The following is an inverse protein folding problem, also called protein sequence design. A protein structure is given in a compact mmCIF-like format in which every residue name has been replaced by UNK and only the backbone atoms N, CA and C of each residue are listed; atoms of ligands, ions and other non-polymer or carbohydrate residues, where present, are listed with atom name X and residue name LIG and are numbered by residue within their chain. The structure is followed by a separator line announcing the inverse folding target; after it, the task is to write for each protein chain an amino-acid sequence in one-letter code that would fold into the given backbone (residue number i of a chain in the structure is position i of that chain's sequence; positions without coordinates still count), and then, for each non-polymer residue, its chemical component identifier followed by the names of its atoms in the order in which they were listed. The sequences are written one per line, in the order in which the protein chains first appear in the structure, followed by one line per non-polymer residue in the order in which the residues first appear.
data_IF_821430148562
#
_entry.id   IF_821430148562
#
_cell.length_a   1.000
_cell.length_b   1.000
_cell.length_c   1.000
_cell.angle_alpha   90.00
_cell.angle_beta   90.00
_cell.angle_gamma   90.00
#
_symmetry.space_group_name_H-M   'P 1'
#
loop_
_entity.id
_entity.type
_entity.pdbx_description
1 polymer ?
#
# COMPACT_ATOMS: atom_id res chain seq x y z
N UNK A 1 -10.12 10.38 -19.47
CA UNK A 1 -9.87 10.57 -18.53
C UNK A 1 -10.70 9.56 -17.35
N UNK A 2 -10.24 8.26 -17.33
CA UNK A 2 -11.68 7.50 -16.17
C UNK A 2 -11.49 8.45 -14.90
N UNK A 3 -12.70 8.69 -13.97
CA UNK A 3 -12.24 9.55 -12.79
C UNK A 3 -12.50 8.74 -11.76
N UNK A 4 -10.91 9.30 -11.21
CA UNK A 4 -10.81 8.26 -10.20
C UNK A 4 -11.46 8.31 -9.04
N UNK A 5 -12.29 7.32 -8.92
CA UNK A 5 -13.34 6.76 -7.24
C UNK A 5 -12.68 6.73 -6.30
N UNK A 6 -13.23 7.52 -5.55
CA UNK A 6 -12.64 7.37 -3.74
C UNK A 6 -12.36 6.43 -3.37
N UNK A 7 -11.14 6.22 -2.62
CA UNK A 7 -10.75 4.84 -1.88
C UNK A 7 -12.00 4.63 -0.60
N UNK A 8 -13.18 3.70 -0.64
CA UNK A 8 -13.35 3.09 0.94
C UNK A 8 -12.25 2.96 1.79
N UNK A 9 -12.59 4.38 2.82
CA UNK A 9 -11.56 4.30 3.87
C UNK A 9 -12.03 3.08 4.96
N UNK A 10 -13.10 2.89 5.21
CA UNK A 10 -13.80 2.31 6.29
C UNK A 10 -13.73 0.86 5.80
N UNK A 11 -13.73 0.79 4.70
CA UNK A 11 -13.35 -0.99 4.29
C UNK A 11 -12.34 -1.25 4.32
N UNK A 12 -11.47 -0.29 4.22
CA UNK A 12 -9.87 -0.38 3.59
C UNK A 12 -9.45 -0.21 5.92
N UNK A 13 -9.82 0.07 6.77
CA UNK A 13 -9.10 -0.23 7.85
C UNK A 13 -10.46 -1.33 9.02
N UNK A 14 -11.09 -1.88 8.17
CA UNK A 14 -11.84 -3.20 8.49
C UNK A 14 -11.02 -4.30 8.07
N UNK A 15 -10.35 -4.25 6.86
CA UNK A 15 -9.53 -5.09 6.55
C UNK A 15 -8.01 -5.56 6.94
N UNK A 16 -7.34 -4.23 7.28
CA UNK A 16 -5.97 -4.12 7.97
C UNK A 16 -5.51 -5.00 9.25
N UNK A 17 -6.63 -5.04 10.15
CA UNK A 17 -6.67 -6.27 11.58
C UNK A 17 -6.06 -7.94 10.92
N UNK A 18 -6.71 -8.25 9.88
CA UNK A 18 -6.27 -9.34 8.89
C UNK A 18 -4.64 -9.34 8.67
N UNK A 19 -4.06 -7.93 8.38
CA UNK A 19 -2.68 -8.45 7.46
C UNK A 19 -2.26 -7.30 8.60
N UNK A 20 -1.00 -8.54 9.35
CA UNK A 20 0.18 -8.12 9.95
C UNK A 20 0.94 -7.11 10.01
N UNK A 21 2.09 -7.35 8.58
CA UNK A 21 2.61 -6.58 8.34
C UNK A 21 2.59 -6.00 6.46
N UNK A 22 3.09 -5.03 5.80
CA UNK A 22 3.53 -4.28 4.45
C UNK A 22 4.55 -4.54 4.57
N UNK A 23 5.23 -4.33 2.81
CA UNK A 23 6.38 -4.47 2.30
C UNK A 23 6.18 -2.98 1.40
N UNK A 24 6.81 -2.12 1.86
CA UNK A 24 6.95 -0.40 1.69
C UNK A 24 7.71 -0.29 0.32
N UNK A 25 7.24 -0.29 -0.51
CA UNK A 25 8.02 0.02 -2.18
C UNK A 25 8.17 1.21 -2.49
N UNK A 26 9.24 2.20 -2.15
CA UNK A 26 9.46 3.23 -3.22
C UNK A 26 10.39 3.34 -4.08
N UNK A 27 10.46 3.96 -5.19
CA UNK A 27 11.21 3.99 -6.48
C UNK A 27 12.39 5.01 -6.41
N UNK A 28 13.79 4.75 -6.54
CA UNK A 28 15.04 5.84 -6.42
C UNK A 28 14.77 6.59 -7.79
N UNK A 29 15.64 7.40 -8.20
CA UNK A 29 16.07 8.42 -8.83
C UNK A 29 15.93 7.34 -10.85
N UNK A 30 16.97 6.01 -10.37
CA UNK A 30 17.72 5.37 -10.50
C UNK A 30 16.69 4.31 -11.20
N UNK A 31 15.27 4.18 -11.09
CA UNK A 31 14.22 3.75 -11.47
C UNK A 31 14.08 2.59 -10.82
N UNK A 32 14.85 1.67 -9.33
CA UNK A 32 15.19 0.46 -9.18
C UNK A 32 14.15 0.74 -8.27
N UNK A 33 13.39 -0.24 -7.69
CA UNK A 33 12.35 -0.58 -6.42
C UNK A 33 13.40 -0.49 -5.02
N UNK A 34 12.81 0.26 -4.01
CA UNK A 34 13.63 -0.58 -2.89
C UNK A 34 12.69 -0.82 -1.51
N UNK A 35 12.68 -1.65 -1.05
CA UNK A 35 11.05 -2.70 -0.37
C UNK A 35 11.71 -2.86 1.68
N UNK A 36 11.31 -2.35 1.84
CA UNK A 36 11.19 -2.72 3.74
C UNK A 36 10.10 -2.97 4.11
N UNK A 37 10.12 -3.63 5.08
CA UNK A 37 9.09 -4.10 6.12
C UNK A 37 8.54 -3.37 7.04
N UNK A 38 7.34 -3.46 6.80
CA UNK A 38 6.39 -1.83 7.84
C UNK A 38 5.12 -2.52 8.92
N UNK A 39 4.48 -2.05 9.58
CA UNK A 39 3.70 -2.26 10.07
C UNK A 39 2.32 -0.97 10.25
N UNK A 40 2.25 -0.88 9.09
CA UNK A 40 0.82 0.46 8.87
C UNK A 40 -0.51 0.62 9.45
N UNK A 41 -0.27 1.46 10.14
CA UNK A 41 -2.04 1.55 10.99
C UNK A 41 -2.87 2.38 10.72
N UNK A 42 -4.12 1.98 9.78
CA UNK A 42 -4.79 3.57 10.06
C UNK A 42 -5.23 4.03 10.74
N UNK A 43 -4.54 5.76 10.12
CA UNK A 43 -5.54 6.96 11.41
C UNK A 43 -5.96 7.53 10.79
N UNK A 44 -7.19 7.65 11.05
CA UNK A 44 -8.41 9.12 9.98
C UNK A 44 -8.15 8.63 8.37
N UNK A 45 -7.75 9.09 7.77
CA UNK A 45 -7.82 9.03 6.52
C UNK A 45 -6.29 9.02 6.13
N UNK A 46 -5.11 8.70 6.63
CA UNK A 46 -3.77 8.37 6.27
C UNK A 46 -3.48 6.90 6.84
N UNK A 47 -2.63 5.93 6.10
CA UNK A 47 -1.82 5.03 6.36
C UNK A 47 -0.32 5.24 7.32
N UNK A 48 -0.74 5.58 8.73
CA UNK A 48 0.44 5.76 9.55
C UNK A 48 1.28 4.91 9.73
N UNK A 49 2.40 4.68 8.55
CA UNK A 49 4.18 4.07 8.86
C UNK A 49 5.08 4.27 9.63
N UNK A 50 4.75 4.73 10.19
CA UNK A 50 5.78 5.48 11.35
C UNK A 50 7.20 5.90 10.80
N UNK A 51 8.33 5.94 11.78
CA UNK A 51 9.68 6.18 11.22
C UNK A 51 10.27 5.39 10.10
N UNK A 52 10.81 6.29 9.23
CA UNK A 52 11.32 5.62 8.13
C UNK A 52 13.07 6.01 8.19
N UNK A 53 13.69 5.10 7.45
CA UNK A 53 15.09 4.81 6.80
C UNK A 53 15.72 5.99 6.34
N UNK A 54 17.17 6.17 5.97
CA UNK A 54 17.28 7.69 4.93
C UNK A 54 17.37 7.22 3.52
N UNK A 55 17.18 6.12 3.13
CA UNK A 55 17.17 5.23 1.73
C UNK A 55 15.73 5.69 1.48
N UNK A 56 14.55 5.26 2.14
CA UNK A 56 13.04 5.50 1.88
C UNK A 56 12.95 6.96 2.03
N UNK A 57 13.39 7.74 2.68
CA UNK A 57 13.60 9.40 2.79
C UNK A 57 14.11 10.15 1.62
N UNK A 58 15.04 9.64 1.47
CA UNK A 58 15.82 10.28 0.09
C UNK A 58 14.93 9.68 -1.15
N UNK A 59 14.34 8.50 -1.56
CA UNK A 59 13.36 8.13 -2.51
C UNK A 59 12.32 9.18 -2.41
N UNK A 60 11.25 9.14 -1.24
CA UNK A 60 10.42 10.11 -1.28
C UNK A 60 10.35 11.84 -1.68
N UNK A 61 11.67 12.38 -1.22
CA UNK A 61 11.89 13.50 -1.72
C UNK A 61 11.96 13.38 -3.14
N UNK A 62 12.23 12.58 -3.73
CA UNK A 62 12.35 12.59 -5.20
C UNK A 62 10.63 12.43 -5.99
N UNK A 63 10.36 11.05 -5.56
CA UNK A 63 9.53 10.62 -5.68
C UNK A 63 8.02 9.91 -4.88
N UNK A 64 6.94 10.90 -4.65
CA UNK A 64 6.35 10.82 -3.12
C UNK A 64 5.34 9.37 -3.32
N UNK A 65 5.39 9.08 -4.77
CA UNK A 65 4.47 7.74 -5.15
C UNK A 65 5.19 6.90 -4.42
N UNK A 66 3.69 6.01 -3.74
CA UNK A 66 4.08 4.40 -2.83
C UNK A 66 3.44 3.54 -2.77
N UNK A 67 3.57 2.00 -3.02
CA UNK A 67 2.78 1.06 -3.10
C UNK A 67 3.09 0.65 -1.43
N UNK A 68 2.15 0.11 -1.13
CA UNK A 68 2.17 -0.94 0.54
C UNK A 68 1.59 -2.45 -0.52
N UNK A 69 2.10 -3.18 0.33
CA UNK A 69 1.67 -4.68 -0.17
C UNK A 69 1.31 -5.53 1.13
N UNK A 70 0.52 -6.04 1.58
CA UNK A 70 0.92 -6.92 2.89
C UNK A 70 0.29 -8.38 1.74
N UNK A 71 1.38 -9.24 2.74
CA UNK A 71 1.27 -10.52 1.76
C UNK A 71 -0.20 -11.25 2.40
N UNK A 72 -0.89 -12.10 1.80
CA UNK A 72 -1.37 -12.86 2.16
C UNK A 72 -1.45 -13.67 3.58
N UNK A 73 -2.17 -14.02 4.06
CA UNK A 73 -2.16 -14.96 5.20
C UNK A 73 -1.65 -16.66 4.94
N UNK A 74 -2.20 -16.87 4.01
CA UNK A 74 -2.03 -18.31 3.37
C UNK A 74 -1.97 -18.69 2.27
N UNK A 75 -0.87 -19.46 1.59
CA UNK A 75 -0.82 -19.59 0.36
C UNK A 75 -2.01 -19.42 -0.20
N UNK A 76 -2.45 -18.90 -1.83
CA UNK A 76 -3.91 -18.97 -2.27
C UNK A 76 -4.55 -17.69 -1.79
N UNK A 77 -4.03 -17.29 -0.84
CA UNK A 77 -5.32 -16.18 0.05
C UNK A 77 -4.83 -14.58 -0.73
N UNK A 78 -5.69 -13.48 -0.46
CA UNK A 78 -5.42 -12.57 -0.69
C UNK A 78 -4.34 -11.79 -0.45
N UNK A 79 -3.79 -11.22 -0.81
CA UNK A 79 -2.65 -9.93 -0.73
C UNK A 79 -3.54 -8.17 -0.83
N UNK A 80 -3.25 -7.71 0.40
CA UNK A 80 -3.52 -6.13 0.25
C UNK A 80 -2.98 -5.30 -0.33
N UNK A 81 -3.31 -4.50 -1.28
CA UNK A 81 -2.37 -3.64 -1.85
C UNK A 81 -2.80 -2.50 -1.81
N UNK A 82 -2.09 -1.27 -1.41
CA UNK A 82 -2.19 -0.14 -1.30
C UNK A 82 -1.52 1.10 -2.01
N UNK A 83 -1.82 1.59 -3.08
CA UNK A 83 -0.76 2.72 -3.76
C UNK A 83 -1.49 4.08 -3.00
N UNK A 84 -0.41 5.10 -2.69
CA UNK A 84 -0.66 6.04 -2.10
C UNK A 84 0.05 7.09 -2.27
N UNK A 85 -0.11 8.54 -1.73
CA UNK A 85 0.91 9.28 -1.65
C UNK A 85 1.72 9.81 -0.09
N UNK A 86 2.62 9.60 -0.25
CA UNK A 86 3.78 9.58 0.84
C UNK A 86 3.34 11.45 1.52
N UNK A 87 2.93 11.24 2.93
CA UNK A 87 2.85 12.99 3.82
C UNK A 87 4.05 12.54 4.77
N UNK A 88 5.37 13.30 4.43
CA UNK A 88 6.44 13.01 5.37
C UNK A 88 6.89 14.76 6.06
N UNK A 89 6.92 13.67 7.40
CA UNK A 89 6.39 14.86 8.75
C UNK A 89 8.00 15.36 9.35
N UNK A 90 8.82 16.33 9.84
CA UNK A 90 9.43 15.62 10.93
C UNK A 90 9.56 15.35 12.20
N UNK A 91 10.05 14.40 12.62
CA UNK A 91 10.02 14.05 14.20
C UNK A 91 10.86 14.74 14.52
N UNK A 92 11.10 15.02 16.00
CA UNK A 92 12.65 15.80 17.23
C UNK A 92 13.53 14.73 16.77
N UNK A 93 14.80 15.11 16.15
CA UNK A 93 15.77 14.61 15.57
C UNK A 93 16.09 14.91 14.28
N UNK A 94 17.11 13.53 13.80
CA UNK A 94 17.08 13.47 12.23
C UNK A 94 15.66 12.12 11.90
N UNK A 95 15.00 12.13 12.57
CA UNK A 95 13.94 11.03 12.64
C UNK A 95 12.51 11.58 11.33
N UNK A 96 12.32 10.89 10.39
CA UNK A 96 11.26 11.14 9.93
C UNK A 96 10.04 10.35 10.00
N UNK A 97 8.74 10.94 10.07
CA UNK A 97 7.36 9.96 9.87
C UNK A 97 6.85 10.06 8.80
N UNK A 98 6.33 8.68 8.50
CA UNK A 98 6.05 8.39 6.70
C UNK A 98 4.08 8.19 7.24
N UNK A 99 3.32 9.12 6.78
CA UNK A 99 1.85 9.14 6.30
C UNK A 99 1.79 8.70 5.30
N UNK A 100 0.86 7.56 4.96
CA UNK A 100 0.14 6.93 3.24
C UNK A 100 -1.19 7.67 3.25
N UNK A 101 -1.58 8.68 2.30
CA UNK A 101 -2.98 9.15 2.18
C UNK A 101 -2.97 7.81 0.32
N UNK A 102 -4.16 6.86 0.92
CA UNK A 102 -4.26 6.16 -0.20
C UNK A 102 -5.01 6.74 -1.58
N UNK A 103 -4.70 6.07 -2.39
CA UNK A 103 -5.19 6.48 -3.38
C UNK A 103 -5.70 5.25 -4.71
N UNK A 104 -5.47 4.13 -3.81
CA UNK A 104 -6.10 2.96 -4.74
C UNK A 104 -5.66 1.98 -3.52
N UNK A 105 -6.74 1.16 -2.93
CA UNK A 105 -7.04 -0.24 -2.71
C UNK A 105 -7.51 -1.12 -3.04
N UNK A 106 -7.01 -2.35 -2.91
CA UNK A 106 -7.79 -3.51 -3.00
C UNK A 106 -7.28 -4.96 -2.69
N UNK A 107 -8.18 -5.79 -2.64
CA UNK A 107 -7.52 -7.23 -2.43
C UNK A 107 -7.30 -7.47 -3.81
N UNK A 108 -5.93 -8.65 -3.85
CA UNK A 108 -5.63 -9.20 -5.10
C UNK A 108 -5.45 -10.82 -4.82
N UNK A 109 -5.67 -11.33 -5.63
CA UNK A 109 -5.11 -12.83 -5.74
C UNK A 109 -5.24 -13.27 -7.15
N UNK A 110 -4.41 -14.62 -7.04
CA UNK A 110 -4.65 -15.54 -8.67
C UNK A 110 -6.13 -15.93 -8.92
N UNK A 111 -6.56 -15.56 -9.88
CA UNK A 111 -8.18 -16.26 -10.21
C UNK A 111 -8.35 -17.52 -9.68
N UNK A 112 -9.20 -18.48 -9.26
CA UNK A 112 -9.69 -19.41 -8.79
C UNK A 112 -9.54 -20.23 -10.10
N UNK A 113 -9.66 -21.66 -10.63
CA UNK A 113 -9.20 -22.35 -11.68
C UNK A 113 -10.62 -22.03 -13.21
N UNK A 114 -11.97 -22.10 -12.62
CA UNK A 114 -13.13 -21.56 -13.26
C UNK A 114 -12.78 -20.10 -14.10
N UNK A 115 -12.92 -19.56 -13.05
CA UNK A 115 -12.58 -18.05 -13.60
C UNK A 115 -11.29 -17.54 -14.72
N UNK A 116 -10.21 -18.21 -13.74
CA UNK A 116 -8.82 -18.34 -15.47
C UNK A 116 -9.67 -18.77 -16.45
N UNK A 117 -10.08 -19.98 -16.63
CA UNK A 117 -10.70 -20.45 -17.72
C UNK A 117 -11.74 -19.68 -18.66
N UNK A 118 -12.12 -18.66 -17.83
CA UNK A 118 -12.50 -17.66 -18.57
C UNK A 118 -12.36 -16.27 -19.01
N UNK A 119 -11.17 -16.23 -19.14
CA UNK A 119 -9.99 -15.03 -19.04
C UNK A 119 -9.66 -14.29 -18.23
N UNK A 120 -10.47 -14.81 -17.11
CA UNK A 120 -10.25 -13.77 -15.74
C UNK A 120 -8.87 -14.39 -15.07
N UNK A 121 -7.67 -13.48 -15.19
CA UNK A 121 -6.29 -14.21 -14.65
C UNK A 121 -6.35 -14.15 -13.60
N UNK A 122 -7.46 -12.62 -12.66
CA UNK A 122 -6.97 -12.29 -11.42
C UNK A 122 -8.25 -12.03 -10.75
N UNK A 123 -7.87 -12.20 -9.46
CA UNK A 123 -8.99 -12.02 -8.62
C UNK A 123 -9.30 -10.85 -7.90
N UNK A 124 -9.65 -9.42 -8.08
CA UNK A 124 -9.12 -8.33 -7.34
C UNK A 124 -11.06 -8.02 -7.03
N UNK A 125 -10.87 -7.67 -6.40
CA UNK A 125 -11.79 -6.96 -5.01
C UNK A 125 -11.15 -5.12 -4.90
N UNK A 126 -11.99 -4.38 -5.11
CA UNK A 126 -11.53 -2.84 -4.98
C UNK A 126 -12.31 -2.38 -4.22
N UNK A 127 -11.51 -1.50 -3.36
CA UNK A 127 -12.11 -0.54 -2.23
C UNK A 127 -12.41 0.27 -2.51
N UNK A 128 -13.53 0.27 -3.76
CA UNK A 128 -13.87 2.21 -3.73
C UNK A 128 -15.57 2.14 -3.53
N UNK A 129 -15.78 4.01 -3.39
CA UNK A 129 -16.79 4.38 -3.30
C UNK A 129 -17.69 4.27 -4.98
#
# INVERSE_FOLDING_TARGET
MRTKKKVDLERLAAALPDFPFAYLITVGDDYRAHTVTVEPRMREATLDVGLIGGRTRENLAQRGDVTLVWPPREPGGYSLIVDGKAEVAESAGEAVHLGVVPERALLHREADSPSAAKGCLHDCVVFSL
#
